data_IF_417458544481
#
_entry.id   IF_417458544481
#
_cell.length_a   1.000
_cell.length_b   1.000
_cell.length_c   1.000
_cell.angle_alpha   90.00
_cell.angle_beta   90.00
_cell.angle_gamma   90.00
#
_symmetry.space_group_name_H-M   'P 1'
#
loop_
_entity.id
_entity.type
_entity.pdbx_description
1 polymer ?
#
# COMPACT_ATOMS: atom_id res chain seq x y z
N UNK A 1 -4.79 -3.81 25.13
CA UNK A 1 -3.12 -2.68 25.10
C UNK A 1 -2.94 -2.61 23.37
N UNK A 2 -3.66 -1.46 23.21
CA UNK A 2 -3.77 -0.65 21.67
C UNK A 2 -3.03 0.04 21.92
N UNK A 3 -1.93 -0.37 20.81
CA UNK A 3 -0.68 0.62 20.87
C UNK A 3 -0.39 1.05 19.44
N UNK A 4 -1.62 0.74 18.68
CA UNK A 4 -1.93 0.93 16.87
C UNK A 4 -3.44 1.71 16.69
N UNK A 5 -3.81 2.40 17.81
CA UNK A 5 -5.00 3.15 17.10
C UNK A 5 -4.25 4.00 16.32
N UNK A 6 -4.73 3.67 14.32
CA UNK A 6 -4.60 4.03 13.25
C UNK A 6 -5.10 5.47 13.35
N UNK A 7 -4.27 6.66 13.45
CA UNK A 7 -4.63 7.58 13.04
C UNK A 7 -4.78 8.24 11.51
N UNK A 8 -5.97 8.02 11.37
CA UNK A 8 -6.24 7.84 9.53
C UNK A 8 -5.86 9.16 9.30
N UNK A 9 -6.55 10.44 9.94
CA UNK A 9 -6.57 12.23 9.71
C UNK A 9 -5.15 12.05 9.40
N UNK A 10 -3.90 12.10 10.16
CA UNK A 10 -2.73 12.10 9.48
C UNK A 10 -2.13 11.37 8.53
N UNK A 11 -2.40 10.39 8.13
CA UNK A 11 -2.37 9.15 6.71
C UNK A 11 -2.60 9.56 5.44
N UNK A 12 -4.06 9.58 5.51
CA UNK A 12 -4.56 10.26 4.30
C UNK A 12 -5.00 11.54 3.64
N UNK A 13 -5.14 11.66 2.70
CA UNK A 13 -5.94 12.73 2.13
C UNK A 13 -7.46 13.04 2.46
N UNK A 14 -8.02 14.09 3.14
CA UNK A 14 -9.60 14.24 3.25
C UNK A 14 -10.39 13.81 2.32
N UNK A 15 -10.13 13.92 1.09
CA UNK A 15 -11.20 13.28 0.21
C UNK A 15 -10.92 12.33 -0.15
N UNK A 16 -10.25 11.43 0.41
CA UNK A 16 -9.90 9.71 0.37
C UNK A 16 -10.92 9.51 1.46
N UNK A 17 -10.83 9.83 2.92
CA UNK A 17 -11.37 9.91 4.15
C UNK A 17 -12.55 10.01 3.59
N UNK A 18 -13.39 11.49 2.65
CA UNK A 18 -14.52 11.09 2.82
C UNK A 18 -15.39 10.36 1.54
N UNK A 19 -15.02 9.99 0.77
CA UNK A 19 -15.18 9.34 0.20
C UNK A 19 -15.35 7.28 0.66
N UNK A 20 -14.42 7.02 1.23
CA UNK A 20 -14.69 6.57 2.12
C UNK A 20 -15.70 6.10 3.29
N UNK A 21 -15.42 6.73 3.61
CA UNK A 21 -17.44 7.56 5.27
C UNK A 21 -18.45 7.60 4.22
N UNK A 22 -18.77 7.79 3.00
CA UNK A 22 -19.68 7.85 2.31
C UNK A 22 -19.78 6.46 1.30
N UNK A 23 -19.30 5.45 1.72
CA UNK A 23 -18.63 4.29 0.84
C UNK A 23 -19.94 4.01 -0.15
N UNK A 24 -19.82 4.62 -0.97
CA UNK A 24 -20.97 4.84 -2.18
C UNK A 24 -19.97 5.01 -3.68
N UNK A 25 -20.88 4.60 -4.86
CA UNK A 25 -20.06 4.33 -6.24
C UNK A 25 -19.88 6.14 -6.54
N UNK A 26 -20.63 7.02 -6.32
CA UNK A 26 -20.40 8.15 -6.50
C UNK A 26 -19.26 9.12 -5.74
N UNK A 27 -19.58 8.69 -4.82
CA UNK A 27 -18.22 9.28 -3.78
C UNK A 27 -16.76 8.66 -4.31
N UNK A 28 -16.55 7.46 -4.09
CA UNK A 28 -15.51 7.11 -4.83
C UNK A 28 -14.96 7.28 -6.28
N UNK A 29 -16.19 7.77 -7.25
CA UNK A 29 -15.79 7.97 -8.60
C UNK A 29 -15.50 9.53 -8.51
N UNK A 30 -15.67 10.03 -7.43
CA UNK A 30 -14.96 11.65 -7.35
C UNK A 30 -13.95 12.10 -6.93
N UNK A 31 -13.38 10.63 -6.04
CA UNK A 31 -11.79 10.72 -6.29
C UNK A 31 -10.83 10.22 -7.18
N UNK A 32 -11.54 8.78 -8.02
CA UNK A 32 -10.78 8.13 -9.04
C UNK A 32 -11.15 8.77 -10.65
N UNK A 33 -9.53 8.01 -10.94
CA UNK A 33 -9.94 8.44 -12.53
C UNK A 33 -9.41 6.83 -12.72
N UNK A 34 -9.91 6.83 -14.61
CA UNK A 34 -10.12 5.35 -14.82
C UNK A 34 -9.53 4.95 -16.15
N UNK A 35 -8.06 5.71 -16.54
CA UNK A 35 -7.25 5.99 -17.61
C UNK A 35 -7.51 4.78 -18.28
N UNK A 36 -7.74 3.75 -17.89
CA UNK A 36 -7.31 2.42 -18.84
C UNK A 36 -8.82 1.68 -18.07
N UNK A 37 -9.19 0.94 -19.06
CA UNK A 37 -10.41 -0.24 -18.20
C UNK A 37 -9.92 -0.84 -17.33
N UNK A 38 -10.62 -1.28 -16.20
CA UNK A 38 -10.23 -1.57 -15.07
C UNK A 38 -8.81 -1.20 -14.18
N UNK A 39 -8.78 -0.28 -14.08
CA UNK A 39 -7.16 0.45 -13.61
C UNK A 39 -7.89 1.79 -13.21
N UNK A 40 -7.43 1.45 -11.62
CA UNK A 40 -7.94 3.26 -11.57
C UNK A 40 -6.91 3.74 -10.38
N UNK A 41 -6.81 5.22 -10.56
CA UNK A 41 -5.63 5.70 -9.91
C UNK A 41 -6.66 7.07 -9.30
N UNK A 42 -5.87 6.94 -7.72
CA UNK A 42 -6.50 8.25 -7.12
C UNK A 42 -5.84 8.51 -5.88
N UNK A 43 -6.03 9.62 -5.26
CA UNK A 43 -4.71 10.24 -4.48
C UNK A 43 -5.12 9.81 -2.87
N UNK A 44 -4.02 9.08 -2.25
CA UNK A 44 -4.65 8.35 -0.99
C UNK A 44 -4.04 9.07 0.03
N UNK A 45 -2.49 8.87 -0.07
CA UNK A 45 -1.54 8.99 1.37
C UNK A 45 -0.98 10.44 1.14
N UNK A 46 -1.17 11.29 2.04
CA UNK A 46 -0.28 12.58 2.33
C UNK A 46 1.32 12.29 2.51
N UNK A 47 1.52 14.01 1.54
CA UNK A 47 3.12 13.82 1.65
C UNK A 47 4.42 13.71 2.69
N UNK A 48 3.23 14.08 3.82
CA UNK A 48 3.70 14.52 5.01
C UNK A 48 3.84 12.64 5.64
N UNK A 49 3.29 12.03 5.58
CA UNK A 49 3.07 10.66 5.87
C UNK A 49 3.69 10.03 4.99
N UNK A 50 3.88 10.04 3.77
CA UNK A 50 4.79 9.64 2.67
C UNK A 50 6.59 9.61 3.49
N UNK A 51 6.91 11.14 3.60
CA UNK A 51 7.72 11.13 4.16
C UNK A 51 8.58 10.18 5.35
N UNK A 52 7.71 10.38 6.44
CA UNK A 52 7.31 9.30 7.91
C UNK A 52 8.03 8.05 7.34
N UNK A 53 7.25 7.58 6.16
CA UNK A 53 6.69 6.03 5.96
C UNK A 53 8.56 5.58 5.70
N UNK A 54 8.73 6.46 4.44
CA UNK A 54 10.06 6.59 4.01
C UNK A 54 11.31 6.55 5.19
N UNK A 55 11.01 7.49 6.19
CA UNK A 55 12.41 7.57 7.19
C UNK A 55 12.33 6.19 7.72
N UNK A 56 10.91 5.80 8.41
CA UNK A 56 10.96 4.10 9.13
C UNK A 56 11.33 2.60 7.90
N UNK A 57 11.19 3.36 6.42
CA UNK A 57 11.82 2.16 5.94
C UNK A 57 13.26 2.80 5.88
N UNK A 58 13.64 3.40 5.53
CA UNK A 58 15.48 3.63 5.60
C UNK A 58 16.25 3.21 7.11
N UNK A 59 15.13 3.58 8.24
CA UNK A 59 15.63 2.83 9.55
C UNK A 59 15.44 1.59 9.76
N UNK A 60 14.63 0.93 8.75
CA UNK A 60 14.67 -0.41 8.86
C UNK A 60 16.00 -1.31 8.27
N UNK A 61 16.39 -0.33 7.06
CA UNK A 61 17.33 -0.76 6.19
C UNK A 61 18.34 -0.62 7.02
N UNK A 62 18.74 0.51 7.09
CA UNK A 62 20.01 0.50 8.59
C UNK A 62 19.80 -0.81 9.17
N UNK A 63 19.44 -0.85 10.09
CA UNK A 63 19.44 -1.83 10.95
C UNK A 63 19.44 -3.49 10.77
N UNK A 64 18.71 -3.68 9.12
CA UNK A 64 19.29 -5.09 8.64
C UNK A 64 20.16 -5.17 7.88
N UNK A 65 21.03 -4.37 7.25
CA UNK A 65 22.01 -4.22 6.39
C UNK A 65 23.14 -4.71 6.74
N UNK A 66 23.19 -4.90 8.28
CA UNK A 66 24.29 -5.49 9.29
C UNK A 66 23.68 -6.91 10.04
N UNK A 67 22.65 -7.65 9.18
CA UNK A 67 22.17 -8.71 9.83
C UNK A 67 21.11 -9.70 9.06
N UNK A 68 20.43 -9.28 8.25
CA UNK A 68 19.97 -10.14 7.58
C UNK A 68 20.24 -10.76 6.06
N UNK A 69 20.01 -12.12 5.51
CA UNK A 69 20.75 -12.21 3.94
C UNK A 69 19.31 -12.48 2.91
N UNK A 70 19.17 -11.61 2.04
CA UNK A 70 17.99 -12.00 1.42
C UNK A 70 17.49 -12.29 0.18
N UNK A 71 16.83 -13.26 0.09
CA UNK A 71 16.78 -14.29 -1.08
C UNK A 71 16.47 -13.51 -2.59
N UNK A 72 15.47 -12.79 -2.68
CA UNK A 72 15.83 -12.19 -4.33
C UNK A 72 16.66 -11.00 -4.54
N UNK A 73 17.25 -10.67 -5.84
CA UNK A 73 17.70 -9.39 -6.28
C UNK A 73 16.90 -7.76 -6.49
N UNK A 74 15.71 -8.14 -6.19
CA UNK A 74 14.57 -7.19 -6.57
C UNK A 74 14.76 -6.80 -5.09
N UNK A 75 14.48 -7.63 -4.11
CA UNK A 75 14.78 -6.98 -2.73
C UNK A 75 15.89 -6.57 -2.18
N UNK A 76 17.07 -6.57 -2.97
CA UNK A 76 18.24 -6.23 -2.71
C UNK A 76 18.58 -4.81 -1.50
N UNK A 77 17.31 -4.07 -2.26
CA UNK A 77 17.29 -2.88 -1.59
C UNK A 77 15.82 -2.68 -1.08
N UNK A 78 15.16 -3.12 -1.20
CA UNK A 78 13.51 -3.59 -0.84
C UNK A 78 13.27 -3.71 0.99
N UNK A 79 11.87 -3.44 1.41
CA UNK A 79 12.23 -3.63 2.78
C UNK A 79 10.41 -4.65 2.90
N UNK A 80 10.78 -5.97 3.02
CA UNK A 80 9.46 -6.69 3.78
C UNK A 80 9.02 -5.94 5.04
N UNK A 81 7.51 -4.93 4.73
CA UNK A 81 7.36 -3.88 5.62
C UNK A 81 6.58 -4.97 6.72
N UNK A 82 6.07 -6.03 6.34
CA UNK A 82 4.98 -7.02 7.55
C UNK A 82 6.22 -7.36 8.14
N UNK A 83 7.45 -7.91 7.97
CA UNK A 83 8.28 -8.31 8.99
C UNK A 83 9.15 -7.77 9.85
N UNK A 84 8.44 -6.41 9.99
CA UNK A 84 8.91 -5.10 10.93
C UNK A 84 8.16 -4.93 11.60
N UNK A 85 6.63 -5.49 12.23
CA UNK A 85 5.70 -5.00 12.27
C UNK A 85 4.28 -3.67 11.88
N UNK A 86 4.36 -3.90 10.71
CA UNK A 86 3.54 -2.79 10.26
C UNK A 86 2.39 -3.94 9.39
N UNK A 87 2.50 -5.27 9.28
CA UNK A 87 1.21 -6.51 8.62
C UNK A 87 0.13 -5.72 9.98
N UNK A 88 0.43 -5.89 10.93
CA UNK A 88 -1.35 -5.16 11.39
C UNK A 88 -1.81 -4.12 11.32
N UNK A 89 -1.19 -3.13 10.66
CA UNK A 89 -1.55 -1.77 10.17
C UNK A 89 -1.96 -2.37 9.04
N UNK A 90 -1.25 -2.71 8.10
CA UNK A 90 -1.41 -2.97 6.89
C UNK A 90 -2.85 -4.00 6.50
N UNK A 91 -3.28 -4.91 7.11
CA UNK A 91 -4.40 -5.16 7.67
C UNK A 91 -5.72 -4.62 7.85
N UNK A 92 -5.53 -3.54 8.45
CA UNK A 92 -6.79 -2.66 8.73
C UNK A 92 -6.67 -2.01 8.06
N UNK A 93 -4.99 -1.34 6.67
CA UNK A 93 -5.52 -0.58 5.44
C UNK A 93 -6.47 -1.42 4.72
N UNK A 94 -6.34 -2.90 4.43
CA UNK A 94 -6.50 -3.64 3.29
C UNK A 94 -8.01 -3.75 3.87
N UNK A 95 -8.47 -4.01 5.26
CA UNK A 95 -9.86 -4.54 5.46
C UNK A 95 -11.26 -2.43 5.73
N UNK A 96 -10.37 -2.33 5.75
CA UNK A 96 -11.32 -0.68 5.80
C UNK A 96 -11.21 0.22 4.39
N UNK A 97 -10.18 0.11 3.93
CA UNK A 97 -9.91 0.98 2.86
C UNK A 97 -9.81 0.36 1.14
N UNK A 98 -9.00 -0.61 1.15
CA UNK A 98 -8.91 -1.31 0.02
C UNK A 98 -10.18 -2.02 -0.61
N UNK A 99 -10.64 -2.85 0.63
CA UNK A 99 -11.54 -3.98 0.21
C UNK A 99 -12.68 -3.19 0.04
N UNK A 100 -13.37 -1.93 0.69
CA UNK A 100 -14.42 -1.30 0.09
C UNK A 100 -14.10 -0.77 -1.35
N UNK A 101 -12.99 -0.15 -2.22
CA UNK A 101 -13.43 0.08 -2.89
C UNK A 101 -13.23 -0.94 -3.95
N UNK A 102 -12.43 -1.63 -3.61
CA UNK A 102 -12.50 -3.05 -4.75
C UNK A 102 -13.74 -4.13 -4.25
N UNK A 103 -14.25 -4.10 -3.75
CA UNK A 103 -15.53 -4.25 -3.84
C UNK A 103 -16.94 -3.96 -4.43
N UNK A 104 -16.57 -2.61 -5.01
CA UNK A 104 -17.45 -1.72 -5.96
C UNK A 104 -17.16 -2.04 -7.12
N UNK A 105 -16.19 -1.47 -7.56
CA UNK A 105 -15.28 -1.62 -8.71
C UNK A 105 -14.52 -3.19 -9.34
N UNK A 106 -14.77 -4.02 -8.73
CA UNK A 106 -14.45 -5.81 -9.04
C UNK A 106 -15.15 -6.52 -8.31
N UNK A 107 -16.40 -6.36 -8.21
CA UNK A 107 -17.51 -6.92 -7.28
C UNK A 107 -17.48 -8.68 -8.44
N UNK A 108 -17.65 -8.29 -9.51
CA UNK A 108 -17.44 -9.94 -10.53
C UNK A 108 -16.03 -10.68 -10.57
N UNK A 109 -14.66 -10.04 -9.36
CA UNK A 109 -13.98 -10.41 -9.52
C UNK A 109 -13.57 -10.83 -8.14
N UNK A 110 -14.41 -11.13 -7.23
CA UNK A 110 -14.23 -10.82 -5.67
C UNK A 110 -13.65 -9.94 -4.56
N UNK A 111 -13.57 -8.56 -5.86
CA UNK A 111 -13.14 -7.76 -4.88
C UNK A 111 -13.45 -7.50 -3.41
N UNK A 112 -14.77 -8.24 -2.82
CA UNK A 112 -15.10 -8.02 -1.48
C UNK A 112 -14.66 -9.19 -0.79
N UNK A 113 -13.64 -9.87 -1.23
CA UNK A 113 -13.21 -11.35 -0.40
C UNK A 113 -11.31 -11.51 -0.36
N UNK A 114 -11.00 -10.10 -0.32
CA UNK A 114 -9.44 -9.42 -0.39
C UNK A 114 -8.87 -10.49 0.90
N UNK A 115 -8.14 -11.36 1.32
CA UNK A 115 -7.68 -12.61 2.87
C UNK A 115 -6.72 -12.28 2.92
N UNK A 116 -6.04 -11.65 1.83
CA UNK A 116 -3.94 -11.45 2.09
C UNK A 116 -3.21 -10.69 1.45
N UNK A 117 -2.14 -10.52 2.08
CA UNK A 117 -1.77 -9.44 1.29
C UNK A 117 -0.27 -9.09 1.75
N UNK A 118 0.58 -8.47 0.69
CA UNK A 118 1.92 -8.41 1.34
C UNK A 118 2.63 -7.42 0.96
N UNK A 119 3.25 -6.39 1.84
CA UNK A 119 3.31 -4.91 2.05
C UNK A 119 5.25 -5.45 2.08
N UNK A 120 5.82 -4.61 1.02
CA UNK A 120 6.78 -4.53 0.58
C UNK A 120 7.46 -2.97 0.01
N UNK A 121 8.55 -2.56 0.19
CA UNK A 121 8.95 -1.50 -0.49
C UNK A 121 9.85 -1.53 -1.72
N UNK A 122 9.80 -1.49 -3.23
CA UNK A 122 10.64 -1.22 -3.95
C UNK A 122 11.63 0.61 -4.26
N UNK A 123 12.78 0.19 -4.29
CA UNK A 123 13.51 1.36 -4.84
C UNK A 123 14.37 1.09 -6.03
N UNK A 124 13.85 2.09 -7.05
CA UNK A 124 14.57 2.13 -8.34
C UNK A 124 16.15 3.46 -8.20
N UNK A 125 16.96 2.70 -9.02
CA UNK A 125 17.68 3.53 -9.32
C UNK A 125 18.27 4.00 -10.63
N UNK A 126 18.47 5.21 -11.23
CA UNK A 126 18.22 5.55 -12.76
C UNK A 126 19.20 4.81 -13.21
N UNK A 127 19.76 4.46 -12.82
CA UNK A 127 21.81 4.40 -12.84
C UNK A 127 21.51 2.12 -12.89
N UNK A 128 21.00 1.88 -11.92
CA UNK A 128 20.69 0.32 -11.71
C UNK A 128 19.49 -0.31 -12.57
N UNK A 129 20.17 -0.70 -13.66
CA UNK A 129 18.63 -1.32 -14.94
C UNK A 129 18.53 -2.81 -13.89
N UNK A 130 16.96 -2.12 -13.27
CA UNK A 130 15.84 -3.21 -12.85
C UNK A 130 15.39 -3.76 -13.58
N UNK A 131 15.65 -4.59 -14.20
CA UNK A 131 14.63 -5.78 -15.47
C UNK A 131 13.98 -6.03 -14.14
N UNK A 132 12.25 -5.31 -14.43
CA UNK A 132 11.31 -5.62 -13.63
C UNK A 132 10.92 -6.83 -15.01
N UNK A 133 11.44 -7.90 -15.37
CA UNK A 133 10.23 -9.10 -16.03
C UNK A 133 9.01 -9.25 -15.63
N UNK A 134 8.54 -9.41 -16.51
CA UNK A 134 6.90 -9.08 -17.07
C UNK A 134 6.58 -10.41 -15.55
N UNK A 135 6.26 -9.97 -14.60
CA UNK A 135 5.62 -11.18 -13.21
C UNK A 135 4.05 -11.11 -13.19
N UNK A 136 3.67 -11.64 -13.70
CA UNK A 136 2.16 -12.59 -13.47
C UNK A 136 2.33 -13.18 -12.01
N UNK A 137 1.63 -12.90 -10.55
CA UNK A 137 1.72 -13.66 -9.16
C UNK A 137 0.21 -14.13 -9.23
N UNK A 138 0.35 -15.65 -9.44
CA UNK A 138 -0.84 -16.11 -9.55
C UNK A 138 -1.63 -16.58 -8.13
#
# INVERSE_FOLDING_TARGET
>A
KEIYVMDAESFFVPSFLNAIQENTIESFRSILIEPIRGIYIFEMLRPQFCQKLLSEVNHIRSWTQDRIRRPHKMLEHGVVVDDFGLEPMLNKFMDYFISPIAGVFYNQLGGSTLDSHLGFTVEYEIDKTVEMGLWISY
#
